data_IF_473456713148
#
_entry.id   IF_473456713148
#
_cell.length_a   1.000
_cell.length_b   1.000
_cell.length_c   1.000
_cell.angle_alpha   90.00
_cell.angle_beta   90.00
_cell.angle_gamma   90.00
#
_symmetry.space_group_name_H-M   'P 1'
#
loop_
_entity.id
_entity.type
_entity.pdbx_description
1 polymer ?
#
# COMPACT_ATOMS: atom_id res chain seq x y z
N UNK A 1 12.90 0.64 10.21
CA UNK A 1 13.49 -0.02 10.70
C UNK A 1 14.72 -0.46 10.84
N UNK A 2 15.70 -1.18 11.68
CA UNK A 2 16.93 -0.91 11.00
C UNK A 2 17.45 -1.83 9.86
N UNK A 3 16.63 -2.62 10.21
CA UNK A 3 16.66 -4.05 8.96
C UNK A 3 16.14 -3.46 7.52
N UNK A 4 15.35 -2.03 7.58
CA UNK A 4 15.07 -1.36 6.27
C UNK A 4 16.19 -0.51 5.95
N UNK A 5 17.28 0.10 7.30
CA UNK A 5 18.28 1.44 6.90
C UNK A 5 19.45 0.49 6.65
N UNK A 6 19.46 -0.34 7.01
CA UNK A 6 20.94 -1.05 6.63
C UNK A 6 20.59 -1.27 4.90
N UNK A 7 19.64 -2.16 4.40
CA UNK A 7 19.72 -2.79 3.34
C UNK A 7 19.43 -1.39 2.63
N UNK A 8 19.10 -0.19 2.22
CA UNK A 8 19.02 1.01 2.27
C UNK A 8 20.24 1.63 1.83
N UNK A 9 21.08 1.44 2.75
CA UNK A 9 22.46 2.33 3.15
C UNK A 9 22.27 3.40 3.74
N UNK A 10 21.43 3.68 4.25
CA UNK A 10 21.16 5.25 4.90
C UNK A 10 21.07 5.04 6.03
N UNK A 11 21.80 6.67 6.85
CA UNK A 11 22.00 6.38 8.03
C UNK A 11 21.24 6.41 9.20
N UNK A 12 19.81 6.71 8.48
CA UNK A 12 18.63 6.77 9.35
C UNK A 12 18.20 5.51 9.86
N UNK A 13 17.09 5.12 11.45
CA UNK A 13 16.66 3.93 11.46
C UNK A 13 15.28 3.94 11.22
N UNK A 14 14.65 5.59 10.58
CA UNK A 14 13.46 5.62 10.71
C UNK A 14 13.41 6.34 9.61
N UNK A 15 12.24 6.37 8.75
CA UNK A 15 11.98 6.56 7.24
C UNK A 15 10.57 6.08 6.42
N UNK A 16 10.24 6.65 5.53
CA UNK A 16 9.36 5.68 4.47
C UNK A 16 10.42 5.86 3.18
N UNK A 17 10.54 4.42 2.61
CA UNK A 17 11.21 4.46 1.35
C UNK A 17 9.93 5.56 0.49
N UNK A 18 10.34 5.81 -0.86
CA UNK A 18 9.58 6.29 -1.74
C UNK A 18 9.82 5.11 -2.78
N UNK A 19 8.99 4.45 -3.29
CA UNK A 19 8.94 3.72 -4.48
C UNK A 19 8.68 4.31 -5.88
N UNK A 20 8.20 5.19 -5.73
CA UNK A 20 8.19 6.34 -7.14
C UNK A 20 7.81 7.23 -6.83
N UNK A 21 7.40 8.30 -7.70
CA UNK A 21 6.77 9.62 -7.75
C UNK A 21 6.03 9.68 -8.79
N UNK A 22 5.05 10.27 -8.59
CA UNK A 22 3.41 10.86 -9.89
C UNK A 22 4.24 11.93 -10.42
N UNK A 23 4.40 11.76 -11.78
CA UNK A 23 4.68 13.05 -12.75
C UNK A 23 3.80 13.97 -12.43
N UNK A 24 4.75 15.44 -12.37
CA UNK A 24 3.77 16.77 -12.30
C UNK A 24 3.82 17.03 -11.13
N UNK A 25 3.50 16.12 -9.96
CA UNK A 25 3.12 16.41 -9.11
C UNK A 25 4.37 16.74 -7.66
N UNK A 26 4.04 16.98 -6.70
CA UNK A 26 4.87 17.73 -5.29
C UNK A 26 6.15 17.01 -5.35
N UNK A 27 6.12 15.64 -5.49
CA UNK A 27 7.41 15.37 -4.84
C UNK A 27 8.56 14.62 -5.94
N UNK A 28 8.41 15.20 -7.48
CA UNK A 28 9.31 15.19 -8.49
C UNK A 28 8.96 16.49 -8.51
N UNK A 29 8.66 17.23 -8.18
CA UNK A 29 9.06 18.73 -8.65
C UNK A 29 10.17 19.70 -7.24
N UNK A 30 10.33 18.55 -6.43
CA UNK A 30 11.13 18.87 -5.27
C UNK A 30 12.40 18.15 -5.39
N UNK A 31 12.61 17.41 -6.63
CA UNK A 31 13.69 16.68 -6.44
C UNK A 31 14.02 15.24 -5.89
N UNK A 32 12.41 14.65 -5.59
CA UNK A 32 12.94 13.78 -5.05
C UNK A 32 12.53 12.36 -5.88
N UNK A 33 12.73 11.19 -5.80
CA UNK A 33 12.58 10.36 -6.92
C UNK A 33 12.56 7.99 -5.76
N UNK A 34 12.34 7.84 -6.76
CA UNK A 34 12.39 6.20 -6.47
C UNK A 34 13.79 6.11 -5.91
N UNK A 35 13.49 5.53 -4.27
CA UNK A 35 14.92 4.67 -3.70
C UNK A 35 15.50 6.04 -2.77
N UNK A 36 15.00 7.29 -2.78
CA UNK A 36 14.46 8.65 -1.78
C UNK A 36 13.96 7.61 -0.62
N UNK A 37 14.99 8.00 0.84
CA UNK A 37 14.39 7.61 2.49
C UNK A 37 13.68 9.06 3.04
N UNK A 38 12.57 9.24 3.57
CA UNK A 38 12.23 10.53 3.84
C UNK A 38 11.86 10.13 5.29
N UNK A 39 12.96 11.17 6.06
CA UNK A 39 12.85 10.90 7.73
C UNK A 39 12.25 11.73 8.15
N UNK A 40 12.12 12.78 7.85
CA UNK A 40 11.52 14.10 8.39
C UNK A 40 10.33 15.36 7.50
N UNK A 41 9.26 15.56 7.42
CA UNK A 41 8.52 16.61 7.10
C UNK A 41 8.02 17.70 7.70
N UNK A 42 8.21 18.93 7.34
CA UNK A 42 7.82 19.81 8.28
C UNK A 42 8.32 19.19 9.90
N UNK A 43 9.51 19.25 9.82
CA UNK A 43 10.27 19.06 11.16
C UNK A 43 9.86 17.87 11.89
N UNK A 44 8.97 16.92 11.53
CA UNK A 44 8.11 15.73 12.00
C UNK A 44 8.66 14.84 11.39
N UNK A 45 9.37 13.60 12.81
CA UNK A 45 10.02 12.99 12.00
C UNK A 45 8.94 11.62 11.24
N UNK A 46 9.72 11.13 10.46
CA UNK A 46 8.57 9.94 9.39
C UNK A 46 8.75 8.75 9.86
N UNK A 47 8.56 8.19 11.38
CA UNK A 47 8.47 6.60 11.48
C UNK A 47 7.83 5.66 11.38
N UNK A 48 6.92 5.69 10.57
CA UNK A 48 6.08 4.98 9.84
C UNK A 48 5.29 6.09 8.56
N UNK A 49 4.79 5.20 8.00
CA UNK A 49 3.55 5.31 6.80
C UNK A 49 2.25 5.99 7.71
N UNK A 50 1.86 5.55 8.87
CA UNK A 50 0.82 6.68 9.20
C UNK A 50 0.87 8.10 10.31
N UNK A 51 2.37 8.43 10.29
CA UNK A 51 2.50 9.78 9.96
C UNK A 51 2.29 10.68 8.88
N UNK A 52 2.40 10.11 7.86
CA UNK A 52 1.81 11.15 6.88
C UNK A 52 0.28 11.47 6.36
N UNK A 53 -0.46 10.61 6.63
CA UNK A 53 -1.81 11.46 6.83
C UNK A 53 -1.78 12.62 7.81
N UNK A 54 -1.76 12.57 8.97
CA UNK A 54 -1.13 13.66 10.62
C UNK A 54 -0.62 14.83 9.70
N UNK A 55 0.49 14.35 8.82
CA UNK A 55 0.99 15.98 7.89
C UNK A 55 -0.32 16.42 7.27
N UNK A 56 -0.41 16.06 5.95
CA UNK A 56 -1.15 15.98 4.72
C UNK A 56 -2.37 16.54 5.28
N UNK A 57 -3.67 16.23 6.91
CA UNK A 57 -4.45 16.46 7.25
C UNK A 57 -4.40 17.96 7.63
N UNK A 58 -2.76 18.46 7.82
CA UNK A 58 -2.61 19.93 8.69
C UNK A 58 -1.77 20.87 7.58
N UNK A 59 -2.09 20.23 6.10
CA UNK A 59 -1.41 21.09 5.23
C UNK A 59 -2.34 21.25 4.29
N UNK A 60 -2.37 22.05 3.18
CA UNK A 60 -3.14 22.50 1.74
C UNK A 60 -2.36 22.70 0.51
N UNK A 61 -2.87 22.89 -0.17
CA UNK A 61 -2.22 23.11 -1.93
C UNK A 61 -1.90 24.36 -1.60
N UNK A 62 -0.55 24.90 -2.06
CA UNK A 62 0.50 25.63 -2.21
C UNK A 62 1.46 26.10 -0.77
N UNK A 63 1.09 25.18 0.03
CA UNK A 63 2.16 24.91 1.38
C UNK A 63 3.12 24.90 0.73
N UNK A 64 4.10 25.53 1.18
CA UNK A 64 5.92 24.33 1.06
C UNK A 64 6.58 23.79 2.50
N UNK A 65 6.78 22.56 2.08
CA UNK A 65 6.98 21.60 3.39
C UNK A 65 8.52 21.76 3.28
N UNK A 66 9.51 21.81 4.30
CA UNK A 66 10.56 21.31 4.14
C UNK A 66 10.75 19.81 4.17
N UNK A 67 11.65 18.92 3.35
CA UNK A 67 11.44 17.33 3.72
C UNK A 67 12.81 17.24 4.09
N UNK A 68 12.98 16.43 4.71
CA UNK A 68 14.72 15.95 4.58
C UNK A 68 14.51 14.81 4.23
N UNK A 69 15.36 14.07 3.47
CA UNK A 69 15.58 12.61 2.88
C UNK A 69 17.04 12.38 2.36
N UNK A 70 17.06 11.19 2.81
CA UNK A 70 18.54 10.39 2.30
C UNK A 70 18.15 9.65 0.83
N UNK A 71 19.69 9.57 0.32
CA UNK A 71 19.49 9.14 -1.37
C UNK A 71 21.17 8.45 -0.93
N UNK A 72 20.97 7.11 -0.59
CA UNK A 72 21.87 6.05 0.04
C UNK A 72 22.35 6.77 1.52
N UNK A 73 23.71 6.96 1.45
CA UNK A 73 24.06 7.42 2.79
C UNK A 73 23.99 9.12 3.05
N UNK A 74 23.72 9.59 1.65
CA UNK A 74 23.39 11.34 1.72
C UNK A 74 22.63 11.96 2.31
N UNK A 75 22.76 13.33 3.21
CA UNK A 75 21.39 13.93 3.69
C UNK A 75 21.07 14.50 2.92
N UNK A 76 19.77 14.81 2.41
CA UNK A 76 19.53 15.94 1.63
C UNK A 76 18.21 16.86 2.42
N UNK A 77 17.93 17.67 2.05
CA UNK A 77 16.86 18.52 2.34
C UNK A 77 16.39 19.48 0.61
N UNK A 78 14.82 19.54 0.93
CA UNK A 78 13.61 20.06 0.11
C UNK A 78 12.87 20.92 0.64
N UNK A 79 12.18 22.00 -0.29
CA UNK A 79 11.41 22.75 -0.12
C UNK A 79 10.55 21.94 -1.38
N UNK A 80 9.53 21.64 -0.66
CA UNK A 80 8.33 20.56 -1.59
C UNK A 80 7.15 21.41 -0.95
N UNK A 81 6.56 22.54 -2.24
CA UNK A 81 5.34 22.95 -2.48
C UNK A 81 4.51 21.84 -2.53
N UNK A 82 3.11 21.54 -1.61
CA UNK A 82 2.09 20.90 -2.13
C UNK A 82 1.08 21.83 -3.20
N UNK A 83 1.42 20.56 -4.58
CA UNK A 83 0.51 20.75 -5.77
C UNK A 83 -0.46 20.48 -5.29
N UNK A 84 -1.99 21.18 -6.09
CA UNK A 84 -3.35 20.62 -5.82
C UNK A 84 -3.21 19.68 -6.52
N UNK A 85 -4.16 18.02 -6.45
CA UNK A 85 -4.36 17.09 -7.16
C UNK A 85 -5.50 17.42 -7.91
N UNK A 86 -5.95 17.61 -8.99
CA UNK A 86 -6.59 17.51 -10.01
C UNK A 86 -8.00 16.89 -9.56
N UNK A 87 -9.12 17.54 -8.97
CA UNK A 87 -10.07 16.68 -8.93
C UNK A 87 -11.22 16.60 -10.22
N UNK A 88 -10.59 15.78 -11.52
CA UNK A 88 -11.45 15.56 -12.36
C UNK A 88 -11.10 14.02 -12.51
N UNK A 89 -12.17 13.55 -12.14
CA UNK A 89 -12.53 12.08 -12.39
C UNK A 89 -11.94 11.39 -13.69
N UNK A 90 -11.31 10.93 -13.78
CA UNK A 90 -10.76 9.68 -15.71
C UNK A 90 -11.95 9.49 -16.10
N UNK A 91 -12.94 8.67 -15.38
CA UNK A 91 -13.94 7.64 -15.60
C UNK A 91 -15.57 8.62 -15.55
N UNK A 92 -15.86 8.32 -16.74
CA UNK A 92 -17.03 8.55 -16.99
C UNK A 92 -18.59 8.26 -16.34
N UNK A 93 -18.03 6.56 -16.19
CA UNK A 93 -19.29 5.76 -15.71
C UNK A 93 -18.39 5.06 -14.42
N UNK A 94 -19.84 4.49 -14.02
CA UNK A 94 -19.30 3.20 -12.42
C UNK A 94 -18.67 1.91 -13.68
N UNK A 95 -19.07 2.02 -14.70
CA UNK A 95 -18.33 0.46 -15.85
C UNK A 95 -16.93 0.98 -15.95
N UNK A 96 -17.04 2.07 -16.96
CA UNK A 96 -15.21 2.55 -16.97
C UNK A 96 -14.44 2.56 -15.79
N UNK A 97 -14.79 3.28 -14.48
CA UNK A 97 -14.32 2.83 -13.08
C UNK A 97 -14.15 1.70 -12.95
N UNK A 98 -15.11 0.85 -12.68
CA UNK A 98 -14.69 -0.52 -12.18
C UNK A 98 -14.01 -1.61 -13.01
N UNK A 99 -13.46 -1.11 -14.87
CA UNK A 99 -12.81 -1.60 -15.48
C UNK A 99 -11.61 -1.40 -15.36
N UNK A 100 -11.39 0.01 -15.52
CA UNK A 100 -9.79 0.68 -14.67
C UNK A 100 -9.34 -0.36 -13.47
N UNK A 101 -10.28 -0.19 -12.30
CA UNK A 101 -9.79 -0.58 -10.83
C UNK A 101 -9.44 -2.51 -11.72
N UNK A 102 -10.42 -3.11 -12.23
CA UNK A 102 -10.18 -4.15 -12.68
C UNK A 102 -8.82 -4.58 -13.30
N UNK A 103 -8.77 -3.90 -14.08
CA UNK A 103 -7.33 -4.16 -14.92
C UNK A 103 -5.92 -3.68 -14.32
N UNK A 104 -6.10 -2.88 -13.07
CA UNK A 104 -5.04 -2.82 -12.04
C UNK A 104 -5.17 -3.68 -11.27
N UNK A 105 -5.94 -4.40 -10.37
CA UNK A 105 -5.94 -5.57 -9.81
C UNK A 105 -5.61 -6.69 -10.45
N UNK A 106 -6.21 -6.95 -11.79
CA UNK A 106 -5.94 -8.16 -12.34
C UNK A 106 -4.44 -8.08 -12.69
N UNK A 107 -3.51 -7.02 -13.04
CA UNK A 107 -1.96 -7.00 -13.42
C UNK A 107 -1.46 -7.87 -12.34
N UNK A 108 -1.36 -7.31 -11.52
CA UNK A 108 -0.95 -7.28 -10.07
C UNK A 108 -1.09 -8.73 -9.38
N UNK A 109 -2.45 -9.11 -9.82
CA UNK A 109 -2.54 -10.78 -8.99
C UNK A 109 -1.99 -11.98 -10.04
N UNK A 110 -1.54 -11.56 -11.62
CA UNK A 110 -0.47 -12.75 -12.21
C UNK A 110 0.83 -12.47 -11.84
N UNK A 111 0.90 -10.95 -11.36
CA UNK A 111 2.60 -10.90 -10.30
C UNK A 111 2.50 -12.32 -9.26
N UNK A 112 1.44 -11.88 -8.47
CA UNK A 112 1.29 -12.65 -7.42
C UNK A 112 0.97 -13.94 -7.46
N UNK A 113 1.00 -14.14 -8.75
CA UNK A 113 0.48 -16.09 -9.05
C UNK A 113 2.15 -16.59 -8.72
N UNK A 114 2.55 -15.87 -9.96
CA UNK A 114 4.39 -16.05 -10.18
C UNK A 114 5.32 -15.94 -8.78
N UNK A 115 4.65 -15.00 -7.83
CA UNK A 115 5.66 -14.90 -6.57
C UNK A 115 5.34 -16.24 -5.28
N UNK A 116 4.19 -16.94 -5.40
CA UNK A 116 3.69 -17.69 -4.73
C UNK A 116 3.84 -19.48 -5.20
N UNK A 117 3.99 -19.56 -6.34
CA UNK A 117 3.76 -20.80 -7.30
C UNK A 117 4.50 -21.74 -6.61
N UNK A 118 5.72 -21.64 -6.08
CA UNK A 118 6.61 -22.25 -5.26
C UNK A 118 6.83 -22.49 -3.87
N UNK A 119 5.98 -21.72 -3.57
CA UNK A 119 6.20 -21.79 -1.58
C UNK A 119 5.28 -23.24 -1.30
N UNK A 120 6.09 -23.49 -0.50
CA UNK A 120 6.03 -25.12 0.18
C UNK A 120 4.83 -24.11 1.42
N UNK A 121 3.78 -24.89 2.11
CA UNK A 121 3.42 -24.51 3.64
C UNK A 121 3.69 -23.82 4.71
N UNK A 122 5.38 -24.53 4.36
CA UNK A 122 5.79 -24.43 5.91
C UNK A 122 6.43 -23.62 5.72
N UNK A 123 7.19 -23.16 4.56
CA UNK A 123 7.70 -22.25 4.08
C UNK A 123 7.11 -20.67 3.73
N UNK A 124 5.36 -20.74 3.46
CA UNK A 124 4.81 -19.82 3.73
C UNK A 124 4.37 -19.20 4.99
N UNK A 125 4.38 -20.31 6.36
CA UNK A 125 4.36 -20.48 7.69
C UNK A 125 5.15 -19.67 8.29
N UNK A 126 6.81 -19.58 7.37
CA UNK A 126 7.98 -19.26 8.63
C UNK A 126 7.94 -18.38 8.50
N UNK A 127 7.82 -17.49 9.95
CA UNK A 127 8.46 -15.97 10.49
C UNK A 127 9.72 -15.90 10.37
N UNK A 128 10.85 -15.42 9.86
CA UNK A 128 11.70 -14.71 9.34
C UNK A 128 12.63 -13.97 11.24
N UNK A 129 11.37 -13.40 11.47
CA UNK A 129 12.04 -13.13 12.90
C UNK A 129 10.87 -13.06 13.97
N UNK A 130 10.77 -12.52 15.05
CA UNK A 130 9.73 -12.88 15.91
C UNK A 130 8.52 -11.67 15.56
N UNK A 131 8.82 -10.71 15.40
CA UNK A 131 7.79 -9.45 15.05
C UNK A 131 7.76 -9.41 13.46
N UNK A 132 8.41 -10.19 12.89
CA UNK A 132 8.39 -10.13 11.57
C UNK A 132 6.94 -10.93 10.94
N UNK A 133 6.01 -10.72 9.41
CA UNK A 133 5.05 -11.17 9.37
C UNK A 133 5.40 -12.60 8.35
N UNK A 134 4.95 -13.68 8.56
CA UNK A 134 4.86 -14.63 7.32
C UNK A 134 4.43 -14.61 6.30
N UNK A 135 4.73 -15.03 4.79
CA UNK A 135 4.40 -14.82 3.77
C UNK A 135 2.50 -15.28 3.85
N UNK A 136 2.02 -15.99 4.74
CA UNK A 136 1.01 -15.83 4.58
C UNK A 136 0.11 -14.91 5.27
N UNK A 137 0.78 -14.66 6.58
CA UNK A 137 0.19 -13.10 7.23
C UNK A 137 -0.09 -12.09 6.26
N UNK A 138 1.42 -11.91 5.70
CA UNK A 138 1.21 -10.68 4.46
C UNK A 138 0.03 -10.93 3.35
N UNK A 139 -0.21 -12.25 3.07
CA UNK A 139 -1.62 -12.45 2.58
C UNK A 139 -2.51 -12.00 3.02
N UNK A 140 -2.66 -12.17 4.33
CA UNK A 140 -3.90 -12.12 5.08
C UNK A 140 -3.90 -10.39 5.22
N UNK A 141 -2.73 -9.36 5.47
CA UNK A 141 -2.86 -8.27 5.34
C UNK A 141 -3.57 -7.32 3.95
N UNK A 142 -2.77 -8.18 3.14
CA UNK A 142 -3.72 -7.61 1.61
C UNK A 142 -5.15 -7.61 1.64
N UNK A 143 -5.67 -9.23 2.38
CA UNK A 143 -7.20 -9.35 2.21
C UNK A 143 -7.86 -8.17 2.77
N UNK A 144 -6.95 -8.22 3.87
CA UNK A 144 -7.71 -7.11 5.06
C UNK A 144 -7.57 -5.45 4.52
N UNK A 145 -6.77 -5.20 4.08
CA UNK A 145 -6.65 -3.47 3.56
C UNK A 145 -7.86 -3.47 2.29
N UNK A 146 -7.90 -4.65 1.29
CA UNK A 146 -8.77 -4.64 0.28
C UNK A 146 -10.09 -4.90 1.05
N UNK A 147 -10.32 -5.67 2.18
CA UNK A 147 -11.68 -5.13 3.08
C UNK A 147 -12.06 -3.65 3.18
N UNK A 148 -11.19 -2.98 3.98
CA UNK A 148 -10.59 -2.05 4.84
C UNK A 148 -11.08 -0.99 3.56
N UNK A 149 -10.62 -1.21 2.02
CA UNK A 149 -10.79 -0.39 0.70
C UNK A 149 -12.52 -0.38 0.49
N UNK A 150 -13.26 -1.73 0.51
CA UNK A 150 -14.75 -1.85 0.21
C UNK A 150 -15.29 -1.11 1.13
N UNK A 151 -15.13 -0.92 2.40
CA UNK A 151 -15.62 -0.18 3.85
C UNK A 151 -16.00 1.21 3.37
N UNK A 152 -14.06 1.50 3.41
CA UNK A 152 -14.03 3.89 2.44
C UNK A 152 -15.33 3.49 1.73
N UNK A 153 -15.27 2.71 0.46
CA UNK A 153 -16.29 2.82 -0.44
C UNK A 153 -17.43 2.86 -0.53
N UNK A 154 -18.10 2.41 0.46
CA UNK A 154 -19.19 2.05 1.13
C UNK A 154 -19.39 2.70 1.72
N UNK A 155 -18.99 3.74 2.59
CA UNK A 155 -18.96 4.95 3.46
C UNK A 155 -18.85 6.48 2.08
N UNK A 156 -18.36 6.37 1.44
CA UNK A 156 -18.38 7.51 0.53
C UNK A 156 -19.96 7.55 0.05
N UNK A 157 -20.07 6.59 -0.47
CA UNK A 157 -21.64 6.38 -0.93
C UNK A 157 -22.57 7.02 -0.23
N UNK A 158 -22.56 6.74 1.33
CA UNK A 158 -23.15 7.54 2.56
C UNK A 158 -22.58 8.69 2.74
N UNK A 159 -21.86 9.47 1.77
CA UNK A 159 -21.26 10.76 1.88
C UNK A 159 -20.13 11.10 3.19
N UNK A 160 -20.03 9.99 3.87
CA UNK A 160 -18.84 10.23 4.73
C UNK A 160 -17.34 9.65 4.03
N UNK A 161 -16.17 10.67 4.34
CA UNK A 161 -14.97 9.69 4.26
C UNK A 161 -14.22 9.75 5.40
N UNK A 162 -14.82 7.99 5.57
CA UNK A 162 -14.00 7.49 6.66
C UNK A 162 -12.61 6.93 6.20
N UNK A 163 -11.65 7.45 7.14
CA UNK A 163 -9.99 7.05 6.90
C UNK A 163 -10.16 5.74 7.48
N UNK A 164 -10.50 4.47 6.88
CA UNK A 164 -10.30 3.39 7.51
C UNK A 164 -9.17 2.33 7.37
N UNK A 165 -7.69 2.88 7.98
CA UNK A 165 -7.04 2.49 8.79
C UNK A 165 -6.79 2.05 9.47
N UNK A 166 -7.39 0.73 10.35
CA UNK A 166 -7.41 0.32 11.57
C UNK A 166 -6.22 -0.18 12.08
N UNK A 167 -4.96 0.02 11.56
CA UNK A 167 -4.13 -0.63 12.29
C UNK A 167 -3.54 -2.14 11.59
N UNK A 168 -2.50 -2.24 11.49
CA UNK A 168 -1.71 -3.62 11.05
C UNK A 168 -2.26 -4.31 12.41
N UNK A 169 -3.69 -4.55 12.38
CA UNK A 169 -3.99 -5.48 13.89
C UNK A 169 -3.59 -6.93 13.76
N UNK A 170 -2.73 -7.52 14.81
CA UNK A 170 -2.21 -8.49 14.60
C UNK A 170 -3.45 -9.38 14.62
N UNK A 171 -4.20 -9.37 15.87
CA UNK A 171 -5.61 -9.96 15.76
C UNK A 171 -6.46 -10.32 14.78
N UNK A 172 -6.17 -9.50 13.39
CA UNK A 172 -7.29 -8.91 12.73
C UNK A 172 -6.41 -10.11 11.28
N UNK A 173 -5.15 -9.90 11.24
CA UNK A 173 -4.55 -11.11 10.54
C UNK A 173 -4.09 -12.86 10.81
N UNK A 174 -4.18 -12.32 12.26
CA UNK A 174 -3.92 -13.73 12.23
C UNK A 174 -5.54 -14.81 12.44
N UNK A 175 -6.66 -13.90 12.25
CA UNK A 175 -7.75 -14.07 12.02
C UNK A 175 -8.25 -14.68 10.90
N UNK A 176 -7.96 -13.81 10.05
CA UNK A 176 -7.85 -13.89 8.58
C UNK A 176 -7.27 -15.29 8.25
N UNK A 177 -5.74 -15.88 8.65
CA UNK A 177 -4.47 -16.88 8.52
C UNK A 177 -5.33 -18.17 8.92
N UNK A 178 -6.33 -17.72 10.14
CA UNK A 178 -6.91 -18.96 10.95
C UNK A 178 -8.08 -19.20 9.51
N UNK A 179 -8.97 -18.50 9.16
CA UNK A 179 -9.91 -18.70 8.12
C UNK A 179 -9.98 -19.57 7.12
N UNK A 180 -8.34 -18.78 6.91
CA UNK A 180 -8.01 -19.28 5.18
C UNK A 180 -6.57 -20.41 5.39
N UNK A 181 -6.82 -21.40 5.81
CA UNK A 181 -5.23 -22.09 6.72
C UNK A 181 -4.31 -22.14 5.70
N UNK A 182 -4.23 -22.55 4.15
CA UNK A 182 -3.76 -22.25 2.96
C UNK A 182 -3.11 -21.37 2.26
N UNK A 183 -1.94 -21.38 2.17
CA UNK A 183 -1.53 -20.27 1.18
C UNK A 183 -1.98 -20.33 -0.38
N UNK A 184 -2.60 -21.27 -0.87
CA UNK A 184 -3.85 -21.33 -1.48
C UNK A 184 -5.10 -20.69 -1.64
N UNK A 185 -5.64 -20.94 -0.28
CA UNK A 185 -7.18 -20.43 0.05
C UNK A 185 -6.94 -19.17 0.22
N UNK A 186 -5.42 -18.22 0.58
CA UNK A 186 -5.48 -16.51 0.95
C UNK A 186 -5.05 -16.44 -0.44
N UNK A 187 -4.56 -16.97 -1.40
CA UNK A 187 -4.86 -16.31 -2.82
C UNK A 187 -6.17 -16.32 -3.33
N UNK A 188 -6.41 -17.36 -3.20
CA UNK A 188 -8.56 -17.46 -3.67
C UNK A 188 -9.32 -16.85 -3.27
N UNK A 189 -9.31 -16.22 -1.49
CA UNK A 189 -9.65 -15.44 -0.98
C UNK A 189 -9.35 -13.68 -1.03
N UNK A 190 -7.79 -13.48 -1.47
CA UNK A 190 -7.91 -11.96 -1.61
C UNK A 190 -8.20 -12.06 -3.30
N UNK A 191 -8.47 -12.78 -4.21
CA UNK A 191 -9.04 -12.99 -5.76
C UNK A 191 -10.25 -12.23 -5.72
N UNK A 192 -10.61 -12.85 -4.67
CA UNK A 192 -12.64 -13.06 -4.61
C UNK A 192 -13.09 -11.61 -4.14
N UNK A 193 -12.13 -10.88 -3.20
CA UNK A 193 -11.87 -9.89 -2.06
C UNK A 193 -11.76 -8.50 -3.58
N UNK A 194 -11.11 -8.92 -4.26
CA UNK A 194 -10.59 -7.85 -5.41
C UNK A 194 -11.75 -8.03 -6.43
N UNK A 195 -12.63 -8.66 -7.03
CA UNK A 195 -13.29 -8.98 -7.48
C UNK A 195 -14.68 -8.75 -7.11
N UNK A 196 -14.86 -8.69 -5.53
CA UNK A 196 -15.75 -7.74 -4.76
C UNK A 196 -15.68 -6.32 -5.17
N UNK A 197 -14.88 -6.00 -4.60
CA UNK A 197 -14.43 -4.41 -4.87
C UNK A 197 -14.74 -3.95 -6.15
N UNK A 198 -14.32 -4.89 -7.08
CA UNK A 198 -15.02 -4.41 -8.74
C UNK A 198 -16.47 -4.19 -8.42
N UNK A 199 -16.89 -5.18 -8.42
CA UNK A 199 -18.47 -5.19 -8.46
C UNK A 199 -19.15 -4.64 -7.55
N UNK A 200 -18.43 -3.87 -5.86
CA UNK A 200 -18.95 -3.20 -5.63
C UNK A 200 -19.29 -1.63 -6.30
N UNK A 201 -18.54 -1.51 -6.48
CA UNK A 201 -18.00 -0.24 -7.69
C UNK A 201 -18.80 -0.08 -8.90
N UNK A 202 -19.08 -0.94 -9.68
CA UNK A 202 -20.10 -0.93 -10.74
C UNK A 202 -21.49 -0.95 -10.18
N UNK A 203 -21.32 -1.45 -8.56
CA UNK A 203 -22.96 -1.42 -8.18
C UNK A 203 -23.85 -0.03 -7.48
N UNK A 204 -22.45 0.88 -7.34
CA UNK A 204 -22.67 2.12 -7.10
C UNK A 204 -23.85 2.64 -7.46
N UNK A 205 -25.20 3.62 -6.71
CA UNK A 205 -25.61 4.48 -7.55
C UNK A 205 -25.04 5.71 -8.28
N UNK A 206 -25.70 5.51 -9.78
CA UNK A 206 -25.64 6.67 -10.65
C UNK A 206 -25.02 7.70 -10.29
N UNK A 207 -25.88 8.85 -8.99
CA UNK A 207 -25.46 9.56 -8.17
C UNK A 207 -24.00 10.13 -7.73
N UNK A 208 -23.40 8.77 -7.19
CA UNK A 208 -22.10 8.89 -6.73
C UNK A 208 -20.79 9.33 -7.74
N UNK A 209 -21.40 9.37 -9.05
CA UNK A 209 -20.68 9.66 -10.13
C UNK A 209 -20.35 11.62 -9.83
N UNK A 210 -21.69 12.02 -9.70
CA UNK A 210 -21.83 13.54 -9.30
C UNK A 210 -21.18 14.24 -8.18
N UNK A 211 -20.55 12.84 -7.25
CA UNK A 211 -19.63 13.56 -6.41
C UNK A 211 -18.28 13.30 -6.60
N UNK A 212 -17.45 14.23 -7.50
CA UNK A 212 -16.37 14.00 -7.83
C UNK A 212 -14.91 13.69 -7.00
N UNK A 213 -15.12 14.46 -5.96
CA UNK A 213 -14.03 13.99 -5.12
C UNK A 213 -14.14 12.81 -4.65
N UNK A 214 -15.35 12.32 -4.26
CA UNK A 214 -15.24 10.84 -4.05
C UNK A 214 -15.05 9.95 -4.90
N UNK A 215 -15.71 10.21 -6.44
CA UNK A 215 -14.50 9.04 -7.24
C UNK A 215 -13.67 9.36 -7.62
N UNK A 216 -13.00 10.15 -7.46
CA UNK A 216 -11.69 10.79 -7.58
C UNK A 216 -10.63 9.76 -6.45
N UNK A 217 -11.26 9.74 -5.08
CA UNK A 217 -11.01 9.05 -4.09
C UNK A 217 -10.68 7.74 -4.29
N UNK A 218 -11.80 7.13 -5.05
CA UNK A 218 -11.74 5.70 -5.45
C UNK A 218 -10.72 5.48 -6.38
N UNK A 219 -10.23 6.25 -7.33
CA UNK A 219 -9.17 6.42 -8.22
C UNK A 219 -8.00 6.16 -7.68
N UNK A 220 -7.82 6.83 -7.03
CA UNK A 220 -6.63 7.55 -6.39
C UNK A 220 -6.12 6.07 -5.29
N UNK A 221 -7.06 5.59 -5.13
CA UNK A 221 -7.14 4.19 -4.14
C UNK A 221 -6.14 3.19 -4.69
N UNK A 222 -7.46 3.11 -5.91
CA UNK A 222 -6.92 2.24 -6.76
C UNK A 222 -5.29 2.37 -8.00
N UNK A 223 -5.38 3.45 -7.99
CA UNK A 223 -3.41 3.70 -8.39
C UNK A 223 -2.55 3.26 -7.37
N UNK A 224 -2.96 3.71 -6.16
CA UNK A 224 -1.80 3.55 -5.23
C UNK A 224 -1.86 1.68 -5.10
N UNK A 225 -2.60 1.13 -4.89
CA UNK A 225 -3.04 -0.18 -4.50
C UNK A 225 -1.93 -1.37 -4.80
N UNK A 226 -1.27 -1.26 -6.51
CA UNK A 226 -0.30 -2.28 -6.97
C UNK A 226 0.68 -1.95 -6.58
N UNK A 227 1.19 -0.47 -5.90
CA UNK A 227 2.61 -0.17 -5.57
C UNK A 227 2.90 -0.69 -4.16
N UNK A 228 1.94 -0.81 -3.29
CA UNK A 228 1.51 -1.17 -2.39
C UNK A 228 1.67 -2.77 -2.13
N UNK A 229 1.18 -3.16 -3.14
CA UNK A 229 0.98 -5.12 -2.83
C UNK A 229 2.18 -5.49 -3.64
N UNK A 230 2.95 -5.11 -4.58
CA UNK A 230 4.55 -5.27 -4.95
C UNK A 230 5.37 -5.32 -3.87
N UNK A 231 5.31 -3.87 -3.39
CA UNK A 231 6.26 -4.05 -2.06
C UNK A 231 6.20 -5.37 -1.00
N UNK A 232 5.09 -5.95 -1.06
CA UNK A 232 4.69 -6.87 -0.32
C UNK A 232 5.42 -8.54 -0.83
N UNK A 233 5.33 -8.42 -2.21
CA UNK A 233 5.76 -9.56 -2.88
C UNK A 233 7.12 -9.92 -2.62
N UNK A 234 7.77 -8.79 -2.26
CA UNK A 234 9.15 -8.96 -1.99
C UNK A 234 9.78 -8.97 -0.30
N UNK A 235 8.67 -8.55 0.11
CA UNK A 235 8.56 -9.26 1.76
C UNK A 235 8.17 -11.27 1.96
N UNK A 236 7.40 -11.32 1.08
CA UNK A 236 6.93 -12.56 1.36
C UNK A 236 8.30 -13.36 0.58
N UNK A 237 8.40 -12.79 -0.48
CA UNK A 237 10.10 -14.23 -0.99
C UNK A 237 11.81 -13.62 0.00
N UNK A 238 11.46 -12.86 0.73
CA UNK A 238 12.63 -12.73 2.09
C UNK A 238 12.05 -13.64 2.70
N UNK A 239 10.92 -13.68 3.21
CA UNK A 239 10.24 -15.05 4.01
C UNK A 239 10.46 -16.33 4.16
N UNK A 240 10.23 -16.61 2.87
CA UNK A 240 10.35 -17.59 2.00
C UNK A 240 12.04 -18.14 2.04
N UNK A 241 12.54 -17.34 1.68
CA UNK A 241 14.47 -17.67 1.08
C UNK A 241 14.61 -18.00 2.33
N UNK A 242 14.28 -16.97 3.61
CA UNK A 242 15.09 -17.44 5.44
C UNK A 242 14.70 -18.59 5.63
N UNK A 243 13.60 -19.00 5.28
CA UNK A 243 12.38 -20.63 5.29
C UNK A 243 13.87 -21.85 5.09
N UNK A 244 14.24 -21.31 3.69
CA UNK A 244 14.71 -21.97 3.11
C UNK A 244 16.23 -22.25 3.77
N UNK A 245 17.08 -21.60 3.91
CA UNK A 245 18.18 -21.63 4.63
C UNK A 245 18.22 -21.44 6.00
N UNK A 246 17.21 -21.72 6.56
CA UNK A 246 17.07 -22.03 7.98
C UNK A 246 16.75 -23.93 7.72
N UNK A 247 16.29 -24.32 6.49
CA UNK A 247 15.89 -25.90 6.17
C UNK A 247 17.27 -26.79 6.18
N UNK A 248 18.20 -26.10 5.82
CA UNK A 248 19.72 -26.96 4.91
C UNK A 248 20.11 -27.06 6.76
N UNK A 249 20.87 -28.48 6.34
CA UNK A 249 21.54 -29.27 7.47
C UNK A 249 23.11 -28.75 7.34
N UNK A 250 23.43 -28.34 8.46
CA UNK A 250 24.85 -27.85 8.38
C UNK A 250 26.17 -29.11 7.94
#
# INVERSE_FOLDING_TARGET
>A
NADNAERFGVPVHHGVLLEGVLTGLSAQSAGLQRGDVIASVSGQDITDVQVLPNITRTHKAGDALEVVYYRGTTRHDAHMELKPRPLQPEADSLETLGAQIQAHKSAVLRELDDVVRDFTEDEARFKPAPNAWSAQEVLAHLINTERDTQTMIASLENGNELEVFTGNMDARVRATVRRYPTTAALVTALKDTHAETVELVRSLPEHFLLRKAHVVRVQQNAEFDPSHTRHHFAQMQRAVAAARANAVPA
#
